data_IF_077023642977
#
_entry.id   IF_077023642977
#
_cell.length_a   1.000
_cell.length_b   1.000
_cell.length_c   1.000
_cell.angle_alpha   90.00
_cell.angle_beta   90.00
_cell.angle_gamma   90.00
#
_symmetry.space_group_name_H-M   'P 1'
#
loop_
_entity.id
_entity.type
_entity.pdbx_description
1 polymer ?
#
# COMPACT_ATOMS: atom_id res chain seq x y z
N UNK A 1 8.01 -10.73 -17.53
CA UNK A 1 6.48 -11.38 -16.87
C UNK A 1 5.62 -10.99 -16.73
N UNK A 2 4.13 -11.13 -16.48
CA UNK A 2 3.21 -11.00 -16.97
C UNK A 2 2.49 -11.59 -16.01
N UNK A 3 1.72 -11.47 -15.02
CA UNK A 3 0.96 -12.62 -14.13
C UNK A 3 -0.73 -11.48 -14.12
N UNK A 4 -2.05 -12.48 -14.10
CA UNK A 4 -2.98 -11.89 -14.35
C UNK A 4 -3.81 -12.89 -13.27
N UNK A 5 -4.39 -12.50 -12.52
CA UNK A 5 -5.82 -13.03 -11.44
C UNK A 5 -6.70 -12.37 -11.36
N UNK A 6 -8.13 -13.48 -11.58
CA UNK A 6 -9.18 -12.66 -11.02
C UNK A 6 -10.08 -13.47 -10.24
N UNK A 7 -10.80 -12.98 -9.18
CA UNK A 7 -11.52 -13.59 -8.08
C UNK A 7 -13.07 -13.26 -7.90
N UNK A 8 -14.24 -14.36 -8.13
CA UNK A 8 -14.92 -13.04 -8.05
C UNK A 8 -16.16 -14.72 -7.21
N UNK A 9 -16.80 -13.99 -5.89
CA UNK A 9 -17.15 -14.57 -5.72
C UNK A 9 -18.72 -13.86 -5.77
N UNK A 10 -19.94 -15.15 -6.10
CA UNK A 10 -21.46 -14.58 -6.33
C UNK A 10 -22.32 -15.36 -5.23
N UNK A 11 -23.29 -14.16 -4.78
CA UNK A 11 -24.74 -15.13 -3.66
C UNK A 11 -25.42 -16.02 -4.44
N UNK A 12 -25.80 -16.76 -4.30
CA UNK A 12 -26.58 -18.28 -4.76
C UNK A 12 -27.84 -17.66 -4.97
N UNK A 13 -28.21 -16.82 -4.53
CA UNK A 13 -29.65 -16.03 -4.33
C UNK A 13 -30.38 -15.22 -5.42
N UNK A 14 -29.21 -14.08 -5.44
CA UNK A 14 -29.70 -13.22 -6.18
C UNK A 14 -28.77 -13.23 -7.55
N UNK A 15 -27.65 -13.90 -8.09
CA UNK A 15 -26.84 -14.06 -8.63
C UNK A 15 -25.48 -12.28 -8.78
N UNK A 16 -25.81 -11.43 -7.90
CA UNK A 16 -25.08 -10.67 -7.34
C UNK A 16 -23.64 -11.32 -7.27
N UNK A 17 -22.84 -10.30 -7.59
CA UNK A 17 -21.40 -10.37 -6.96
C UNK A 17 -20.87 -9.97 -5.56
N UNK A 18 -20.61 -10.46 -4.72
CA UNK A 18 -20.42 -10.70 -3.35
C UNK A 18 -19.55 -9.37 -3.23
N UNK A 19 -18.30 -10.35 -4.28
CA UNK A 19 -16.67 -9.75 -4.05
C UNK A 19 -16.45 -10.10 -5.09
N UNK A 20 -15.49 -8.83 -5.70
CA UNK A 20 -14.52 -9.47 -7.28
C UNK A 20 -13.20 -8.96 -6.78
N UNK A 21 -12.04 -9.04 -6.75
CA UNK A 21 -10.80 -8.81 -7.27
C UNK A 21 -9.99 -9.33 -7.71
N UNK A 22 -9.40 -8.46 -8.34
CA UNK A 22 -8.81 -8.51 -10.19
C UNK A 22 -7.10 -7.97 -9.79
N UNK A 23 -6.18 -8.95 -10.08
CA UNK A 23 -4.97 -8.83 -10.04
C UNK A 23 -4.35 -8.63 -11.33
N UNK A 24 -3.36 -7.55 -11.53
CA UNK A 24 -2.68 -7.62 -12.33
C UNK A 24 -1.30 -7.06 -12.06
N UNK A 25 -0.27 -7.73 -12.13
CA UNK A 25 1.47 -7.99 -12.02
C UNK A 25 1.80 -7.78 -12.83
N UNK A 26 2.99 -6.71 -13.66
CA UNK A 26 3.93 -7.21 -15.02
C UNK A 26 5.55 -6.54 -13.99
N UNK A 27 6.54 -6.95 -14.96
CA UNK A 27 8.19 -6.87 -14.65
C UNK A 27 8.79 -6.27 -15.90
N UNK A 28 9.55 -5.46 -16.24
CA UNK A 28 10.08 -5.86 -16.64
C UNK A 28 10.98 -4.43 -16.79
N UNK A 29 12.55 -4.94 -17.33
CA UNK A 29 13.95 -4.00 -17.29
C UNK A 29 14.28 -3.48 -15.74
N UNK A 30 13.92 -4.55 -14.91
CA UNK A 30 14.14 -4.19 -13.62
C UNK A 30 12.78 -3.16 -12.43
N UNK A 31 11.64 -2.63 -13.64
CA UNK A 31 10.50 -2.20 -12.96
C UNK A 31 9.94 -2.89 -12.53
N UNK A 32 8.81 -3.23 -11.66
CA UNK A 32 7.63 -3.88 -11.20
C UNK A 32 6.54 -3.19 -11.49
N UNK A 33 5.28 -3.44 -11.95
CA UNK A 33 3.96 -2.56 -11.30
C UNK A 33 3.40 -3.07 -11.26
N UNK A 34 2.02 -3.29 -9.92
CA UNK A 34 0.71 -3.79 -9.86
C UNK A 34 -0.32 -2.86 -9.66
N UNK A 35 -1.65 -3.40 -10.37
CA UNK A 35 -3.05 -2.45 -10.47
C UNK A 35 -4.09 -3.90 -9.73
N UNK A 36 -3.81 -3.84 -8.24
CA UNK A 36 -5.10 -4.65 -7.60
C UNK A 36 -6.61 -3.44 -7.70
N UNK A 37 -7.84 -4.39 -8.02
CA UNK A 37 -8.81 -3.69 -7.88
C UNK A 37 -9.86 -4.80 -7.14
N UNK A 38 -10.51 -4.01 -6.18
CA UNK A 38 -10.97 -5.13 -5.34
C UNK A 38 -12.69 -4.08 -4.96
N UNK A 39 -13.68 -5.31 -5.22
CA UNK A 39 -14.98 -4.66 -4.94
C UNK A 39 -15.98 -5.24 -3.87
N UNK A 40 -16.47 -4.95 -2.92
CA UNK A 40 -16.92 -5.58 -2.29
C UNK A 40 -18.44 -4.79 -1.88
N UNK A 41 -19.51 -5.75 -2.25
CA UNK A 41 -21.13 -5.56 -2.25
C UNK A 41 -21.06 -5.01 -0.71
N UNK A 42 -22.03 -4.10 -0.25
CA UNK A 42 -22.33 -3.41 1.43
C UNK A 42 -23.01 -4.48 2.11
N UNK A 43 -24.11 -5.25 1.10
CA UNK A 43 -25.12 -6.05 2.31
C UNK A 43 -24.08 -7.02 2.67
N UNK A 44 -23.11 -6.93 2.71
CA UNK A 44 -21.75 -8.34 3.74
C UNK A 44 -21.00 -7.61 4.65
N UNK A 45 -20.81 -6.03 4.46
CA UNK A 45 -19.85 -5.65 5.38
C UNK A 45 -21.16 -5.20 6.30
N UNK A 46 -20.28 -4.88 7.86
CA UNK A 46 -21.28 -4.59 8.91
C UNK A 46 -22.04 -2.89 8.86
N UNK A 47 -21.38 -2.21 7.74
CA UNK A 47 -22.19 -0.63 7.50
C UNK A 47 -22.75 -0.53 6.13
N UNK A 48 -22.94 -1.83 5.94
CA UNK A 48 -23.62 -1.86 5.08
C UNK A 48 -23.39 -0.45 3.35
N UNK A 49 -21.87 -0.52 3.22
CA UNK A 49 -21.69 0.28 2.40
C UNK A 49 -20.33 -0.44 1.54
N UNK A 50 -21.01 -0.14 -0.06
CA UNK A 50 -20.38 -0.95 -1.12
C UNK A 50 -18.85 -0.39 -1.02
N UNK A 51 -17.92 -0.98 -1.43
CA UNK A 51 -16.42 -0.78 -1.03
C UNK A 51 -15.61 -0.74 -2.42
N UNK A 52 -15.04 0.01 -3.15
CA UNK A 52 -14.45 -0.20 -3.91
C UNK A 52 -13.32 0.55 -4.36
N UNK A 53 -12.24 -0.13 -4.44
CA UNK A 53 -10.55 0.09 -4.15
C UNK A 53 -9.78 -0.15 -5.60
N UNK A 54 -9.05 0.68 -5.57
CA UNK A 54 -7.65 0.40 -6.86
C UNK A 54 -6.27 0.87 -6.18
N UNK A 55 -5.89 -0.08 -5.97
CA UNK A 55 -4.31 -0.01 -5.44
C UNK A 55 -3.24 0.05 -7.06
N UNK A 56 -2.61 0.81 -7.10
CA UNK A 56 -1.59 0.87 -7.87
C UNK A 56 -0.27 0.79 -7.47
N UNK A 57 0.62 0.13 -7.84
CA UNK A 57 1.99 0.37 -7.81
C UNK A 57 3.23 -0.03 -8.40
N UNK A 58 4.23 0.56 -8.36
CA UNK A 58 5.28 0.56 -9.07
C UNK A 58 6.85 0.91 -7.84
N UNK A 59 7.86 -0.13 -8.48
CA UNK A 59 9.00 -0.48 -7.96
C UNK A 59 9.70 -0.47 -8.86
N UNK A 60 10.76 0.01 -8.41
CA UNK A 60 12.66 -0.41 -9.36
C UNK A 60 13.57 -0.78 -8.27
N UNK A 61 14.07 -1.55 -9.05
CA UNK A 61 15.52 -2.50 -8.57
C UNK A 61 16.57 -1.81 -9.45
N UNK A 62 17.69 -1.70 -8.78
CA UNK A 62 19.05 -1.15 -8.86
C UNK A 62 19.79 -1.46 -8.24
N UNK A 63 20.77 -2.32 -8.29
CA UNK A 63 22.02 -2.68 -7.47
C UNK A 63 21.66 -2.93 -6.08
N UNK A 64 21.56 -2.67 -4.86
CA UNK A 64 21.13 -3.04 -3.74
C UNK A 64 20.24 -2.08 -2.88
N UNK A 65 19.58 -1.52 -4.35
CA UNK A 65 18.21 -0.36 -3.86
C UNK A 65 17.20 -1.04 -4.84
N UNK A 66 16.08 -1.05 -3.49
CA UNK A 66 14.84 -1.01 -4.43
C UNK A 66 13.92 0.07 -3.91
N UNK A 67 13.54 1.01 -4.65
CA UNK A 67 12.29 1.98 -4.62
C UNK A 67 11.11 1.50 -5.11
N UNK A 68 10.12 1.85 -4.03
CA UNK A 68 8.22 1.65 -4.36
C UNK A 68 7.57 2.63 -3.80
N UNK A 69 6.80 2.89 -4.73
CA UNK A 69 5.52 3.63 -4.66
C UNK A 69 4.28 3.21 -5.05
N UNK A 70 3.13 3.70 -4.05
CA UNK A 70 1.79 2.72 -4.51
C UNK A 70 0.79 4.01 -3.88
N UNK A 71 0.04 3.60 -4.77
CA UNK A 71 -1.45 4.89 -3.89
C UNK A 71 -2.53 3.60 -3.84
N UNK A 72 -3.70 3.80 -3.10
CA UNK A 72 -4.77 3.52 -3.00
C UNK A 72 -5.90 4.27 -2.84
N UNK A 73 -6.96 4.25 -3.73
CA UNK A 73 -8.22 5.25 -4.19
C UNK A 73 -9.49 4.07 -3.17
N UNK A 74 -10.70 5.27 -3.03
CA UNK A 74 -11.53 4.66 -3.16
C UNK A 74 -12.27 5.48 -4.20
N UNK A 75 -13.40 4.37 -4.97
CA UNK A 75 -13.65 4.50 -6.29
C UNK A 75 -15.26 4.62 -6.15
N UNK A 76 -15.90 4.28 -4.72
CA UNK A 76 -17.75 4.49 -4.25
C UNK A 76 -18.26 5.98 -4.60
N UNK A 77 -17.58 7.17 -4.33
CA UNK A 77 -17.65 8.25 -3.97
C UNK A 77 -17.86 8.51 -5.55
N UNK A 78 -18.66 10.05 -6.46
CA UNK A 78 -18.36 10.58 -7.59
C UNK A 78 -17.00 11.52 -7.95
N UNK A 79 -16.23 11.17 -6.44
CA UNK A 79 -14.97 11.72 -6.64
C UNK A 79 -14.23 10.76 -6.22
N UNK A 80 -13.21 10.40 -7.19
CA UNK A 80 -11.95 9.23 -7.19
C UNK A 80 -11.14 9.82 -5.16
N UNK A 81 -11.86 9.23 -4.33
CA UNK A 81 -10.73 10.05 -2.81
C UNK A 81 -9.54 9.11 -2.58
N UNK A 82 -8.46 9.63 -2.51
CA UNK A 82 -7.29 9.23 -2.14
C UNK A 82 -7.33 8.54 -0.48
N UNK A 83 -7.01 7.51 -0.55
CA UNK A 83 -7.18 6.50 0.88
C UNK A 83 -5.36 6.62 1.69
N UNK A 84 -4.78 6.03 0.66
CA UNK A 84 -3.63 5.90 1.11
C UNK A 84 -2.18 6.05 -0.24
N UNK A 85 -1.20 6.74 0.25
CA UNK A 85 0.08 6.73 -0.58
C UNK A 85 1.16 6.26 0.28
N UNK A 86 2.03 5.39 -0.37
CA UNK A 86 3.40 4.81 0.13
C UNK A 86 4.27 5.50 -0.61
N UNK A 87 5.71 5.94 -0.39
CA UNK A 87 6.61 5.85 -0.64
C UNK A 87 7.92 4.83 -0.26
N UNK A 88 8.45 4.12 -0.70
CA UNK A 88 9.48 2.80 -0.32
C UNK A 88 11.17 3.47 -0.74
N UNK A 89 11.88 3.41 -0.07
CA UNK A 89 13.30 3.67 -0.23
C UNK A 89 13.94 2.26 0.33
N UNK A 90 13.92 1.46 -0.53
CA UNK A 90 14.98 -0.42 0.54
C UNK A 90 16.21 -0.26 0.31
N UNK A 91 17.43 -0.45 1.05
CA UNK A 91 18.61 -1.12 1.26
C UNK A 91 19.25 -2.36 1.30
N UNK A 92 19.59 -3.24 0.57
CA UNK A 92 19.84 -5.03 0.77
C UNK A 92 21.33 -4.51 1.07
N UNK A 93 22.45 -4.85 2.37
CA UNK A 93 23.39 -4.36 2.25
C UNK A 93 24.03 -5.81 1.56
N UNK A 94 24.83 -5.36 0.46
CA UNK A 94 26.10 -6.40 -0.04
C UNK A 94 27.15 -6.24 -0.11
N UNK A 95 28.39 -7.05 0.59
CA UNK A 95 29.64 -6.71 0.68
C UNK A 95 30.52 -7.18 2.35
N UNK A 96 31.86 -6.98 2.26
CA UNK A 96 32.18 -7.02 3.04
C UNK A 96 32.31 -6.49 4.50
N UNK A 97 30.99 -5.43 5.00
CA UNK A 97 30.81 -5.16 6.22
C UNK A 97 29.34 -5.51 6.64
N UNK A 98 28.42 -5.74 5.65
CA UNK A 98 27.31 -6.40 6.30
C UNK A 98 26.82 -7.57 6.15
N UNK A 99 27.25 -8.27 4.66
CA UNK A 99 27.08 -8.81 3.93
C UNK A 99 25.39 -8.70 3.70
N UNK A 100 24.94 -9.96 3.34
CA UNK A 100 23.27 -10.05 3.05
C UNK A 100 22.75 -9.72 4.41
N UNK A 101 23.30 -9.13 5.49
CA UNK A 101 22.43 -9.67 6.69
C UNK A 101 21.57 -8.34 7.03
N UNK A 102 21.96 -7.48 6.54
CA UNK A 102 21.11 -6.01 6.82
C UNK A 102 20.22 -5.32 5.83
N UNK A 103 18.99 -4.95 6.12
CA UNK A 103 18.45 -4.03 4.96
C UNK A 103 17.80 -3.21 5.63
N UNK A 104 17.61 -1.69 5.21
CA UNK A 104 17.33 -0.60 5.90
C UNK A 104 16.05 -0.46 4.64
N UNK A 105 14.63 0.06 5.29
CA UNK A 105 14.11 0.20 4.94
C UNK A 105 13.40 1.78 5.31
N UNK A 106 12.94 3.04 4.24
CA UNK A 106 12.69 4.17 4.70
C UNK A 106 11.69 3.98 3.85
N UNK A 107 10.63 4.74 4.47
CA UNK A 107 9.15 4.47 4.59
C UNK A 107 8.31 5.77 4.80
N UNK A 108 8.07 6.47 3.70
CA UNK A 108 6.81 7.88 3.70
C UNK A 108 5.60 7.37 3.84
N UNK A 109 4.60 7.46 4.47
CA UNK A 109 3.12 7.04 4.07
C UNK A 109 2.30 8.34 4.36
N UNK A 110 1.04 8.61 3.58
CA UNK A 110 0.20 9.20 3.65
C UNK A 110 -1.15 8.71 3.47
N UNK A 111 -2.09 8.76 4.64
CA UNK A 111 -3.29 8.25 4.59
C UNK A 111 -4.28 9.46 4.21
N UNK A 112 -5.40 9.46 2.97
CA UNK A 112 -5.98 10.14 2.98
C UNK A 112 -7.33 10.53 4.09
N UNK A 113 -8.45 11.33 4.25
CA UNK A 113 -9.14 11.49 4.82
C UNK A 113 -10.49 11.00 4.37
N UNK A 114 -11.14 9.90 4.16
CA UNK A 114 -12.50 9.26 3.58
C UNK A 114 -12.89 9.03 4.09
N UNK A 115 -14.19 9.67 4.71
CA UNK A 115 -15.31 10.34 5.42
C UNK A 115 -16.21 8.93 6.04
N UNK A 116 -16.14 8.53 5.02
CA UNK A 116 -17.22 7.16 5.00
C UNK A 116 -16.79 5.92 5.76
N UNK A 117 -15.24 6.18 5.90
CA UNK A 117 -14.36 4.87 6.31
C UNK A 117 -13.76 5.20 7.89
N UNK A 118 -14.03 6.07 8.02
CA UNK A 118 -13.46 6.91 9.38
C UNK A 118 -12.05 7.03 9.26
N UNK A 119 -11.43 7.35 8.26
CA UNK A 119 -9.75 7.20 7.95
C UNK A 119 -9.47 9.07 8.48
N UNK A 120 -8.71 9.43 9.45
CA UNK A 120 -8.31 10.77 9.58
C UNK A 120 -6.37 10.86 8.53
N UNK A 121 -6.48 12.02 7.91
CA UNK A 121 -5.52 12.31 7.24
C UNK A 121 -4.37 12.59 7.99
N UNK A 122 -3.04 11.44 7.60
CA UNK A 122 -2.05 11.07 8.65
C UNK A 122 -0.61 11.02 7.58
N UNK A 123 -0.08 11.86 7.95
CA UNK A 123 1.40 11.47 7.53
C UNK A 123 2.28 11.02 8.28
N UNK A 124 3.18 9.84 7.91
CA UNK A 124 4.03 9.11 8.74
C UNK A 124 5.34 8.72 7.81
N UNK A 125 6.07 8.89 8.96
CA UNK A 125 7.54 8.61 8.09
C UNK A 125 7.93 6.89 9.30
N UNK A 126 8.90 5.88 8.34
CA UNK A 126 9.11 4.82 9.51
C UNK A 126 10.39 4.64 8.86
N UNK A 127 10.85 4.22 10.03
CA UNK A 127 12.73 3.51 9.45
C UNK A 127 13.01 2.39 10.06
N UNK A 128 12.74 1.58 9.28
CA UNK A 128 12.99 -0.11 9.63
C UNK A 128 14.58 -0.66 9.83
N UNK A 129 15.20 -1.24 10.45
CA UNK A 129 16.28 -1.96 10.42
C UNK A 129 15.87 -3.23 10.39
N UNK A 130 16.44 -4.54 9.01
CA UNK A 130 16.20 -5.80 9.66
C UNK A 130 17.65 -6.33 9.43
N UNK A 131 17.33 -6.92 10.71
CA UNK A 131 18.95 -7.81 10.34
C UNK A 131 18.44 -8.89 10.66
N UNK A 132 18.98 -9.83 9.09
CA UNK A 132 18.85 -11.62 9.50
C UNK A 132 19.12 -11.90 10.32
N UNK A 133 18.41 -13.06 11.35
CA UNK A 133 18.56 -13.59 12.18
C UNK A 133 18.72 -13.05 13.89
N UNK A 134 18.85 -11.88 13.55
CA UNK A 134 18.58 -10.51 15.43
C UNK A 134 17.00 -10.18 15.23
N UNK A 135 16.71 -9.77 14.42
CA UNK A 135 15.12 -9.33 14.07
C UNK A 135 14.85 -8.23 13.71
N UNK A 136 13.75 -7.55 13.92
CA UNK A 136 13.55 -6.18 13.06
C UNK A 136 13.22 -5.13 14.36
N UNK A 137 13.82 -4.16 13.83
CA UNK A 137 13.94 -2.58 14.72
C UNK A 137 12.96 -1.31 13.88
N UNK A 138 11.84 -1.07 14.53
CA UNK A 138 11.09 -0.22 13.99
C UNK A 138 11.46 0.78 14.98
N UNK A 139 11.81 2.29 13.58
CA UNK A 139 11.63 3.63 14.45
C UNK A 139 10.74 4.62 13.80
N UNK A 140 9.88 5.48 14.55
CA UNK A 140 9.12 6.20 13.94
C UNK A 140 9.13 7.52 14.73
N UNK A 141 9.78 8.60 13.92
CA UNK A 141 10.01 9.87 14.62
C UNK A 141 8.83 10.57 14.90
N UNK A 142 8.38 10.61 16.05
CA UNK A 142 6.96 11.15 16.53
C UNK A 142 7.14 12.48 16.09
N UNK A 143 7.91 12.96 16.61
CA UNK A 143 8.05 15.06 16.51
C UNK A 143 8.11 15.13 15.16
N UNK A 144 8.32 14.34 14.15
CA UNK A 144 8.45 14.64 12.99
C UNK A 144 6.76 14.42 11.90
N UNK A 145 6.37 13.10 12.48
CA UNK A 145 4.94 12.81 11.91
C UNK A 145 3.94 13.85 13.00
N UNK A 146 3.79 14.43 13.97
CA UNK A 146 3.26 15.51 14.30
C UNK A 146 3.63 16.83 13.97
N UNK A 147 4.40 17.32 13.35
CA UNK A 147 4.31 18.45 12.64
C UNK A 147 3.61 18.44 11.12
N UNK A 148 4.36 17.28 10.79
CA UNK A 148 3.58 16.48 9.00
C UNK A 148 1.76 17.03 9.16
N UNK A 149 1.44 15.83 10.66
CA UNK A 149 -0.03 16.25 10.66
C UNK A 149 -0.84 17.30 11.02
N UNK A 150 0.24 18.28 11.73
CA UNK A 150 -0.06 19.60 12.16
C UNK A 150 -0.63 20.63 10.65
N UNK A 151 0.49 20.55 9.82
CA UNK A 151 0.11 21.13 8.69
C UNK A 151 -0.88 21.04 7.51
N UNK A 152 -1.52 20.06 7.41
CA UNK A 152 -2.54 19.49 7.00
C UNK A 152 -3.78 20.08 7.42
N UNK A 153 -4.13 20.81 8.45
CA UNK A 153 -5.45 20.69 9.19
C UNK A 153 -5.49 22.22 9.15
N UNK A 154 -5.65 22.51 7.39
CA UNK A 154 -5.94 23.75 6.99
C UNK A 154 -7.16 23.48 6.17
#
# INVERSE_FOLDING_TARGET
MYKFSWFSLYNHHNFKSDTSDFNFNGSFNGWSYSANHKSVDGEFISNNIDREELNLGLSKNFLNWKTSYSRTYDLNNDKEELISETLGLEYTGSGYMFGNCLTILFQYKSTGGVVDRDLIPEDSIYLTFNFRNLGEYNWQPKEINKALNKNLRY
#
